data_IF_790221019217
#
_entry.id   IF_790221019217
#
_cell.length_a   1.000
_cell.length_b   1.000
_cell.length_c   1.000
_cell.angle_alpha   90.00
_cell.angle_beta   90.00
_cell.angle_gamma   90.00
#
_symmetry.space_group_name_H-M   'P 1'
#
loop_
_entity.id
_entity.type
_entity.pdbx_description
1 polymer ?
#
# COMPACT_ATOMS: atom_id res chain seq x y z
N UNK A 1 22.17 -22.91 -22.01
CA UNK A 1 20.88 -22.45 -21.38
C UNK A 1 20.56 -21.35 -22.57
N UNK A 2 19.30 -21.69 -22.95
CA UNK A 2 18.70 -20.25 -23.95
C UNK A 2 17.85 -19.81 -22.62
N UNK A 3 17.95 -18.43 -22.21
CA UNK A 3 17.85 -17.84 -21.50
C UNK A 3 16.26 -17.21 -21.92
N UNK A 4 15.85 -17.02 -23.12
CA UNK A 4 14.34 -16.89 -23.24
C UNK A 4 13.62 -17.85 -24.09
N UNK A 5 12.38 -17.50 -23.39
CA UNK A 5 11.21 -18.56 -24.38
C UNK A 5 10.08 -17.11 -25.02
N UNK A 6 10.13 -17.94 -26.00
CA UNK A 6 9.22 -16.89 -26.95
C UNK A 6 7.22 -17.74 -26.51
N UNK A 7 6.65 -16.52 -25.94
CA UNK A 7 5.26 -16.54 -25.73
C UNK A 7 4.60 -16.70 -26.74
N UNK A 8 4.33 -17.10 -27.70
CA UNK A 8 3.32 -17.25 -29.09
C UNK A 8 1.72 -16.77 -28.93
N UNK A 9 1.75 -16.97 -27.95
CA UNK A 9 -0.01 -16.55 -27.94
C UNK A 9 -0.19 -14.41 -27.59
N UNK A 10 0.90 -14.33 -27.01
CA UNK A 10 0.67 -13.01 -26.49
C UNK A 10 2.04 -12.23 -27.16
N UNK A 11 3.04 -12.98 -28.07
CA UNK A 11 3.90 -11.92 -28.99
C UNK A 11 4.87 -11.86 -27.85
N UNK A 12 5.54 -12.07 -26.86
CA UNK A 12 5.92 -11.52 -25.92
C UNK A 12 7.27 -12.96 -25.55
N UNK A 13 8.65 -12.18 -25.40
CA UNK A 13 9.62 -12.63 -25.11
C UNK A 13 9.88 -12.80 -23.56
N UNK A 14 9.98 -13.95 -23.08
CA UNK A 14 9.89 -14.23 -21.37
C UNK A 14 11.33 -14.46 -21.07
N UNK A 15 12.12 -13.94 -20.29
CA UNK A 15 12.93 -14.23 -19.24
C UNK A 15 13.00 -15.32 -18.37
N UNK A 16 13.57 -16.42 -18.81
CA UNK A 16 13.14 -17.82 -17.11
C UNK A 16 13.93 -17.66 -16.21
N UNK A 17 15.31 -16.87 -16.00
CA UNK A 17 15.99 -16.33 -14.68
C UNK A 17 15.35 -15.05 -14.49
N UNK A 18 14.63 -14.44 -15.18
CA UNK A 18 14.26 -13.53 -14.50
C UNK A 18 12.78 -12.93 -14.27
N UNK A 19 11.69 -14.29 -14.67
CA UNK A 19 10.45 -14.31 -14.79
C UNK A 19 9.81 -13.58 -15.10
N UNK A 20 9.70 -12.36 -16.26
CA UNK A 20 9.51 -11.74 -16.73
C UNK A 20 9.40 -11.11 -18.30
N UNK A 21 8.47 -10.63 -18.22
CA UNK A 21 8.72 -10.32 -20.34
C UNK A 21 9.58 -9.05 -20.32
N UNK A 22 9.77 -9.18 -21.81
CA UNK A 22 11.42 -8.30 -22.25
C UNK A 22 10.73 -7.98 -24.06
N UNK A 23 10.98 -6.80 -24.12
CA UNK A 23 10.81 -6.55 -25.70
C UNK A 23 11.99 -6.87 -26.34
N UNK A 24 11.75 -7.33 -27.66
CA UNK A 24 12.63 -8.04 -28.71
C UNK A 24 14.07 -6.94 -29.01
N UNK A 25 13.64 -5.63 -28.95
CA UNK A 25 14.74 -4.83 -28.87
C UNK A 25 15.28 -4.78 -27.93
N UNK A 26 15.39 -5.28 -26.79
CA UNK A 26 15.74 -4.69 -25.10
C UNK A 26 16.55 -5.94 -25.21
N UNK A 27 16.09 -7.24 -25.71
CA UNK A 27 16.70 -8.28 -25.15
C UNK A 27 18.07 -8.87 -24.71
N UNK A 28 18.82 -7.43 -25.66
CA UNK A 28 20.69 -7.90 -25.45
C UNK A 28 21.07 -6.78 -24.07
N UNK A 29 20.11 -5.85 -24.31
CA UNK A 29 20.57 -5.05 -23.03
C UNK A 29 20.38 -5.60 -21.72
N UNK A 30 19.61 -6.42 -21.55
CA UNK A 30 18.41 -6.88 -20.65
C UNK A 30 19.83 -8.16 -20.28
N UNK A 31 20.26 -8.94 -21.21
CA UNK A 31 20.71 -9.96 -20.87
C UNK A 31 22.48 -9.11 -20.29
N UNK A 32 23.04 -7.99 -21.03
CA UNK A 32 24.28 -7.39 -20.81
C UNK A 32 24.16 -6.84 -19.04
N UNK A 33 22.96 -6.18 -18.63
CA UNK A 33 22.84 -5.71 -17.61
C UNK A 33 22.34 -6.77 -16.60
N UNK A 34 21.37 -8.06 -16.71
CA UNK A 34 20.97 -8.76 -15.53
C UNK A 34 21.78 -9.92 -15.54
N UNK A 35 22.41 -10.16 -17.01
CA UNK A 35 22.92 -11.51 -17.18
C UNK A 35 24.35 -11.47 -17.78
N UNK A 36 25.41 -10.46 -16.82
CA UNK A 36 26.69 -10.41 -17.09
C UNK A 36 27.09 -11.59 -17.61
N UNK A 37 27.09 -12.92 -16.84
CA UNK A 37 27.87 -14.17 -17.30
C UNK A 37 27.71 -14.63 -18.46
N UNK A 38 26.45 -14.37 -18.59
CA UNK A 38 26.47 -14.49 -20.52
C UNK A 38 27.77 -14.06 -21.35
N UNK A 39 28.12 -14.70 -22.26
CA UNK A 39 28.84 -14.17 -22.82
C UNK A 39 28.73 -13.80 -24.31
N UNK A 40 29.13 -12.39 -25.03
CA UNK A 40 28.83 -11.73 -25.56
C UNK A 40 28.44 -12.70 -27.15
N UNK A 41 29.37 -13.73 -27.65
CA UNK A 41 28.74 -14.33 -28.27
C UNK A 41 27.12 -14.76 -28.72
N UNK A 42 27.25 -15.23 -27.43
CA UNK A 42 25.82 -15.97 -27.06
C UNK A 42 24.57 -15.14 -26.97
N UNK A 43 25.10 -13.40 -26.79
CA UNK A 43 23.97 -12.52 -26.63
C UNK A 43 23.93 -12.57 -27.97
N UNK A 44 24.76 -12.24 -28.94
CA UNK A 44 24.66 -11.71 -30.30
C UNK A 44 23.89 -12.90 -30.67
N UNK A 45 24.06 -13.71 -30.12
CA UNK A 45 23.11 -15.36 -30.92
C UNK A 45 21.73 -15.52 -30.88
N UNK A 46 21.76 -14.92 -29.92
CA UNK A 46 20.45 -14.82 -29.32
C UNK A 46 19.71 -13.18 -29.76
N UNK A 47 20.17 -12.72 -30.06
CA UNK A 47 19.86 -11.33 -30.72
C UNK A 47 19.08 -11.49 -31.91
N UNK A 48 20.01 -12.28 -32.97
CA UNK A 48 19.62 -13.08 -34.14
C UNK A 48 18.23 -13.72 -34.40
N UNK A 49 18.46 -14.74 -33.23
CA UNK A 49 17.77 -15.54 -32.79
C UNK A 49 15.90 -15.00 -32.61
N UNK A 50 16.29 -13.80 -31.68
CA UNK A 50 14.91 -13.12 -31.55
C UNK A 50 14.45 -12.23 -32.29
N UNK A 51 15.44 -11.02 -33.18
CA UNK A 51 15.57 -10.66 -34.28
C UNK A 51 14.17 -11.66 -35.45
N UNK A 52 14.50 -13.00 -35.83
CA UNK A 52 14.33 -13.25 -36.86
C UNK A 52 12.66 -14.05 -36.62
N UNK A 53 11.85 -14.00 -35.40
CA UNK A 53 10.81 -14.21 -34.72
C UNK A 53 9.80 -13.32 -35.62
N UNK A 54 8.75 -13.81 -35.90
CA UNK A 54 7.73 -12.54 -37.05
C UNK A 54 6.59 -12.70 -36.13
N UNK A 55 5.85 -11.65 -36.12
CA UNK A 55 5.20 -10.75 -35.19
C UNK A 55 5.04 -10.50 -33.51
N UNK A 56 6.21 -10.57 -33.22
CA UNK A 56 7.24 -10.43 -31.93
C UNK A 56 7.05 -8.93 -31.47
N UNK A 57 6.64 -8.72 -30.52
CA UNK A 57 6.39 -7.22 -30.18
C UNK A 57 7.90 -6.51 -29.77
N UNK A 58 8.30 -5.59 -30.64
CA UNK A 58 9.45 -4.82 -30.77
C UNK A 58 10.00 -4.07 -30.03
N UNK A 59 8.70 -3.03 -29.79
CA UNK A 59 9.32 -1.49 -28.63
C UNK A 59 8.17 -1.30 -27.97
N UNK A 60 8.25 -0.09 -27.58
CA UNK A 60 6.68 0.29 -26.74
C UNK A 60 5.82 1.01 -27.10
N UNK A 61 6.07 1.24 -28.47
CA UNK A 61 5.04 1.68 -29.86
C UNK A 61 4.26 0.65 -29.51
N UNK A 62 4.82 -0.80 -30.07
CA UNK A 62 3.67 -1.73 -30.07
C UNK A 62 2.90 -2.31 -29.12
N UNK A 63 3.20 -1.52 -28.13
CA UNK A 63 2.94 -2.17 -26.69
C UNK A 63 1.75 -1.28 -26.39
N UNK A 64 1.56 -0.26 -27.01
CA UNK A 64 -0.29 0.32 -27.02
C UNK A 64 -1.16 -0.40 -27.54
N UNK A 65 -1.00 -1.54 -28.45
CA UNK A 65 -1.68 -2.49 -28.77
C UNK A 65 -2.01 -3.48 -27.84
N UNK A 66 -1.22 -3.72 -27.19
CA UNK A 66 -1.45 -4.82 -26.81
C UNK A 66 -2.63 -5.10 -25.69
N UNK A 67 -3.04 -6.58 -25.85
CA UNK A 67 -4.25 -6.61 -25.24
C UNK A 67 -3.42 -8.66 -23.87
N UNK A 68 -4.17 -7.71 -22.96
CA UNK A 68 -4.78 -8.29 -21.90
C UNK A 68 -5.34 -9.82 -21.70
N UNK A 69 -4.62 -11.04 -21.56
CA UNK A 69 -5.19 -11.79 -21.22
C UNK A 69 -6.83 -11.81 -20.31
N UNK A 70 -7.56 -12.76 -20.99
CA UNK A 70 -9.10 -12.82 -20.44
C UNK A 70 -8.74 -13.51 -18.87
N UNK A 71 -9.83 -13.20 -17.87
CA UNK A 71 -9.32 -13.64 -16.41
C UNK A 71 -9.77 -15.12 -16.38
N UNK A 72 -10.42 -15.80 -17.36
CA UNK A 72 -10.53 -16.92 -17.44
C UNK A 72 -8.99 -17.49 -17.58
N UNK A 73 -8.40 -16.90 -17.96
CA UNK A 73 -6.89 -17.76 -19.02
C UNK A 73 -6.24 -18.43 -17.13
N UNK A 74 -5.75 -19.64 -17.63
CA UNK A 74 -4.58 -20.30 -16.59
C UNK A 74 -3.38 -19.15 -16.78
N UNK A 75 -2.33 -19.56 -15.48
CA UNK A 75 -1.70 -18.82 -15.08
C UNK A 75 -0.36 -18.82 -15.96
N UNK A 76 -0.16 -17.93 -16.99
CA UNK A 76 0.90 -18.16 -17.94
C UNK A 76 2.71 -18.25 -17.22
N UNK A 77 2.99 -19.39 -18.13
CA UNK A 77 3.79 -20.06 -18.12
C UNK A 77 5.31 -19.10 -18.28
N UNK A 78 6.14 -20.01 -17.26
CA UNK A 78 7.85 -19.15 -17.30
C UNK A 78 7.86 -17.39 -16.81
N UNK A 79 6.80 -17.03 -16.38
CA UNK A 79 6.38 -15.66 -15.72
C UNK A 79 6.66 -16.05 -14.60
N UNK A 80 6.41 -15.08 -13.15
CA UNK A 80 6.48 -14.91 -12.08
C UNK A 80 5.27 -15.54 -11.55
N UNK A 81 5.24 -16.49 -10.68
CA UNK A 81 3.87 -17.49 -10.19
C UNK A 81 2.78 -16.29 -10.12
N UNK A 82 1.46 -16.60 -10.16
CA UNK A 82 0.18 -16.01 -9.72
C UNK A 82 0.44 -15.51 -8.15
N UNK A 83 -0.12 -14.08 -8.12
CA UNK A 83 -0.04 -13.68 -6.87
C UNK A 83 -1.74 -13.41 -5.94
N UNK A 84 -1.88 -13.68 -4.84
CA UNK A 84 -3.00 -13.80 -4.22
C UNK A 84 -3.39 -12.34 -3.60
N UNK A 85 -2.86 -11.40 -3.76
CA UNK A 85 -3.17 -9.98 -3.02
C UNK A 85 -3.10 -9.45 -4.13
N UNK A 86 -4.05 -9.44 -5.34
CA UNK A 86 -4.85 -8.82 -6.49
C UNK A 86 -5.63 -8.32 -5.71
N UNK A 87 -6.18 -6.51 -5.76
CA UNK A 87 -7.35 -6.33 -6.03
C UNK A 87 -8.14 -5.88 -7.29
N UNK A 88 -8.86 -5.83 -7.86
CA UNK A 88 -9.70 -5.57 -8.84
C UNK A 88 -10.96 -5.12 -8.77
N UNK A 89 -10.97 -3.77 -9.55
CA UNK A 89 -11.68 -2.83 -9.63
C UNK A 89 -13.79 -3.52 -10.39
N UNK A 90 -14.42 -3.37 -9.64
CA UNK A 90 -15.92 -3.85 -10.44
C UNK A 90 -15.99 -2.56 -11.59
N UNK A 91 -15.90 -1.22 -11.60
CA UNK A 91 -16.31 -0.92 -12.89
C UNK A 91 -15.67 -0.60 -13.81
N UNK A 92 -14.31 -1.60 -13.73
CA UNK A 92 -13.36 -1.53 -15.52
C UNK A 92 -12.31 -2.57 -15.18
N UNK A 93 -11.56 -2.78 -15.84
CA UNK A 93 -10.64 -3.71 -16.14
C UNK A 93 -8.89 -3.23 -15.19
N UNK A 94 -8.96 -2.49 -14.26
CA UNK A 94 -8.07 -1.86 -13.67
C UNK A 94 -7.70 -2.77 -12.00
N UNK A 95 -6.52 -3.05 -12.09
CA UNK A 95 -5.73 -4.13 -11.18
C UNK A 95 -4.67 -3.55 -10.58
N UNK A 96 -4.56 -3.44 -9.32
CA UNK A 96 -3.28 -3.36 -8.68
C UNK A 96 -3.27 -4.40 -7.29
N UNK A 97 -1.55 -4.41 -6.29
CA UNK A 97 -2.17 -5.14 -5.39
C UNK A 97 -1.98 -3.95 -4.05
N UNK A 98 -1.93 -2.91 -4.00
CA UNK A 98 -2.12 -1.96 -2.80
C UNK A 98 -3.33 -1.13 -2.53
N UNK A 99 -4.16 -1.01 -1.84
CA UNK A 99 -5.06 -0.89 -1.42
C UNK A 99 -5.23 1.30 -1.87
N UNK A 100 -4.37 1.67 -1.60
CA UNK A 100 -3.75 2.85 -1.22
C UNK A 100 -4.21 3.69 -3.08
N UNK A 101 -3.73 2.51 -3.84
CA UNK A 101 -3.35 3.12 -5.24
C UNK A 101 -4.63 2.18 -6.06
N UNK A 102 -5.78 1.58 -5.28
CA UNK A 102 -7.03 1.20 -5.66
C UNK A 102 -7.85 2.05 -5.49
N UNK A 103 -7.77 2.58 -4.37
CA UNK A 103 -8.82 3.88 -3.44
C UNK A 103 -8.65 5.28 -4.37
N UNK A 104 -7.13 5.48 -4.46
CA UNK A 104 -7.13 6.33 -5.65
C UNK A 104 -7.41 6.28 -6.95
N UNK A 105 -7.56 5.33 -7.39
CA UNK A 105 -7.74 5.07 -8.99
C UNK A 105 -9.35 4.69 -8.86
N UNK A 106 -10.40 4.50 -8.01
CA UNK A 106 -11.80 4.24 -7.95
C UNK A 106 -11.88 6.10 -7.38
N UNK A 107 -11.29 6.67 -6.53
CA UNK A 107 -11.92 8.24 -6.53
C UNK A 107 -11.63 8.75 -7.94
N UNK A 108 -10.72 8.89 -8.71
CA UNK A 108 -10.01 9.50 -9.82
C UNK A 108 -11.01 9.07 -11.54
N UNK A 109 -11.07 7.74 -11.18
CA UNK A 109 -12.06 7.24 -12.47
C UNK A 109 -13.43 7.17 -12.28
N UNK A 110 -13.53 6.75 -11.09
CA UNK A 110 -15.69 6.45 -10.66
C UNK A 110 -15.85 7.19 -9.62
N UNK A 111 -15.27 8.35 -9.35
CA UNK A 111 -15.41 9.27 -8.21
C UNK A 111 -16.02 9.15 -7.03
N UNK A 112 -15.47 7.62 -6.78
CA UNK A 112 -15.67 6.84 -5.65
C UNK A 112 -15.40 7.57 -4.35
N UNK A 113 -16.28 8.13 -3.30
CA UNK A 113 -15.99 8.83 -2.54
C UNK A 113 -16.19 7.74 -0.75
N UNK A 114 -14.82 7.68 -0.01
CA UNK A 114 -15.08 6.80 0.84
C UNK A 114 -15.71 7.38 2.05
N UNK A 115 -16.99 6.41 2.49
CA UNK A 115 -17.73 6.28 4.16
C UNK A 115 -17.19 6.90 5.30
N UNK A 116 -16.21 6.64 5.22
CA UNK A 116 -15.40 6.57 6.62
C UNK A 116 -14.51 7.90 6.10
N UNK A 117 -15.39 8.74 6.75
CA UNK A 117 -15.22 10.24 7.24
C UNK A 117 -13.84 9.83 8.81
N UNK A 118 -12.91 10.89 8.72
CA UNK A 118 -12.09 11.11 9.66
C UNK A 118 -13.48 11.34 11.26
N UNK A 119 -12.78 10.59 11.92
CA UNK A 119 -14.05 10.67 13.09
C UNK A 119 -15.09 9.75 13.69
N UNK A 120 -15.09 9.39 14.91
CA UNK A 120 -16.50 8.41 15.19
C UNK A 120 -15.70 7.12 15.87
N UNK A 121 -16.99 6.47 16.27
CA UNK A 121 -15.78 5.01 17.36
C UNK A 121 -15.72 3.65 15.79
N UNK A 122 -14.04 3.85 16.55
CA UNK A 122 -13.27 3.27 15.27
C UNK A 122 -13.60 1.57 15.18
N UNK A 123 -13.88 1.01 16.09
CA UNK A 123 -14.55 0.04 16.65
C UNK A 123 -15.30 -0.65 16.07
N UNK A 124 -16.75 0.46 16.23
CA UNK A 124 -17.69 0.22 15.15
C UNK A 124 -17.93 -0.08 13.78
N UNK A 125 -16.70 1.03 13.59
CA UNK A 125 -16.39 1.14 11.69
C UNK A 125 -15.92 0.06 11.37
N UNK A 126 -15.15 -0.64 12.31
CA UNK A 126 -14.26 -1.65 11.83
C UNK A 126 -15.08 -3.41 11.53
N UNK A 127 -16.08 -3.12 12.28
CA UNK A 127 -16.80 -4.37 12.45
C UNK A 127 -17.60 -4.17 11.48
N UNK A 128 -18.43 -3.08 10.86
CA UNK A 128 -19.11 -3.12 9.63
C UNK A 128 -19.00 -3.66 8.20
N UNK A 129 -19.67 -4.85 7.76
CA UNK A 129 -19.28 -4.98 6.33
C UNK A 129 -19.57 -4.25 5.37
N UNK A 130 -17.65 -3.78 5.01
CA UNK A 130 -17.69 -2.40 3.74
C UNK A 130 -18.04 -3.18 2.67
N UNK A 131 -18.99 -2.10 1.96
CA UNK A 131 -19.33 -2.55 0.04
C UNK A 131 -18.14 -1.72 -0.16
N UNK A 132 -16.97 -2.72 -0.95
CA UNK A 132 -15.36 -2.00 -1.45
C UNK A 132 -16.04 -2.01 -3.16
N UNK A 133 -15.59 -1.10 -3.58
CA UNK A 133 -15.94 -1.41 -4.83
C UNK A 133 -14.86 -1.46 -5.33
N UNK A 134 -14.31 -2.47 -4.95
CA UNK A 134 -13.00 -3.57 -5.81
C UNK A 134 -13.39 -5.27 -4.64
N UNK A 135 -13.24 -6.21 -5.18
CA UNK A 135 -12.35 -7.55 -4.95
C UNK A 135 -11.13 -7.85 -4.09
N UNK A 136 -11.18 -7.91 -3.22
CA UNK A 136 -9.83 -8.59 -2.47
C UNK A 136 -9.26 -9.73 -3.12
N UNK A 137 -7.94 -10.29 -2.83
CA UNK A 137 -7.57 -11.45 -2.30
C UNK A 137 -7.86 -12.69 -4.37
N UNK A 138 -7.82 -11.80 -5.48
CA UNK A 138 -7.72 -12.20 -6.69
C UNK A 138 -6.14 -12.14 -7.25
N UNK A 139 -6.12 -13.54 -7.95
CA UNK A 139 -5.14 -14.11 -8.38
C UNK A 139 -4.42 -13.40 -9.60
N UNK A 140 -3.54 -12.97 -9.42
CA UNK A 140 -3.27 -12.04 -10.43
C UNK A 140 -1.46 -12.68 -10.86
N UNK A 141 -1.18 -11.65 -12.43
CA UNK A 141 0.25 -12.04 -12.82
C UNK A 141 -0.16 -11.09 -13.84
N UNK A 142 1.65 -10.77 -13.74
CA UNK A 142 2.58 -9.53 -14.64
C UNK A 142 3.00 -9.59 -15.61
N UNK A 143 3.28 -9.39 -17.10
CA UNK A 143 4.24 -9.44 -18.18
C UNK A 143 5.47 -9.01 -17.65
N UNK A 144 5.37 -7.60 -17.37
CA UNK A 144 6.38 -6.42 -17.31
C UNK A 144 6.55 -5.47 -16.22
N UNK A 145 7.95 -5.57 -15.65
CA UNK A 145 8.31 -5.11 -14.06
C UNK A 145 8.09 -3.43 -14.77
N UNK A 146 8.56 -2.50 -15.34
CA UNK A 146 8.39 -1.41 -16.18
C UNK A 146 7.82 -1.54 -17.82
N UNK A 147 7.22 -0.07 -17.91
CA UNK A 147 6.94 -0.02 -19.37
C UNK A 147 5.31 0.35 -19.93
N UNK A 148 4.49 0.62 -20.64
CA UNK A 148 2.81 0.80 -20.71
C UNK A 148 2.53 -0.27 -20.71
N UNK A 149 2.80 -1.50 -20.82
CA UNK A 149 2.16 -2.78 -20.72
C UNK A 149 2.07 -3.46 -19.14
N UNK A 150 2.77 -3.00 -18.45
CA UNK A 150 3.02 -3.25 -16.55
C UNK A 150 1.79 -3.07 -15.86
N UNK A 151 0.48 -3.33 -16.63
CA UNK A 151 -0.40 -3.68 -15.58
C UNK A 151 -0.68 -4.53 -15.03
N UNK A 152 -1.12 -5.28 -14.40
CA UNK A 152 -1.73 -6.24 -13.53
C UNK A 152 -2.38 -7.27 -13.99
N UNK A 153 -2.87 -8.73 -14.53
CA UNK A 153 -4.04 -8.97 -14.62
C UNK A 153 -4.47 -10.28 -13.92
N UNK A 154 -5.74 -10.87 -14.08
CA UNK A 154 -6.03 -11.75 -13.37
C UNK A 154 -6.25 -12.89 -14.28
N UNK A 155 -5.82 -13.96 -13.19
CA UNK A 155 -5.92 -15.38 -14.06
C UNK A 155 -6.33 -16.59 -12.94
N UNK A 156 -6.69 -17.17 -14.19
CA UNK A 156 -7.60 -19.07 -13.00
C UNK A 156 -8.64 -18.56 -12.36
N UNK A 157 -9.58 -17.08 -13.06
CA UNK A 157 -11.03 -17.28 -12.15
C UNK A 157 -11.63 -18.20 -12.63
N UNK A 158 -12.12 -18.82 -11.30
CA UNK A 158 -12.99 -19.99 -11.23
C UNK A 158 -11.98 -21.73 -11.53
N UNK A 159 -10.72 -21.99 -11.45
CA UNK A 159 -10.05 -22.45 -12.06
C UNK A 159 -9.23 -22.78 -10.46
N UNK A 160 -9.24 -22.61 -9.24
CA UNK A 160 -8.81 -22.91 -7.56
C UNK A 160 -6.94 -23.05 -8.26
N UNK A 161 -6.62 -21.67 -8.58
CA UNK A 161 -5.37 -21.94 -8.72
C UNK A 161 -4.38 -22.01 -7.58
N UNK A 162 -3.58 -22.44 -7.64
CA UNK A 162 -2.50 -22.60 -6.37
C UNK A 162 -1.68 -21.46 -6.56
N UNK A 163 -1.98 -20.43 -5.68
CA UNK A 163 -1.30 -19.31 -5.67
C UNK A 163 -0.18 -19.10 -4.33
N UNK A 164 0.71 -18.46 -5.16
CA UNK A 164 2.09 -18.11 -3.97
C UNK A 164 1.37 -16.71 -2.97
N UNK A 165 1.27 -17.42 -2.05
CA UNK A 165 1.36 -16.44 -0.64
C UNK A 165 2.78 -16.13 -0.22
N UNK A 166 3.14 -15.30 -0.76
CA UNK A 166 4.52 -14.37 0.04
C UNK A 166 3.43 -14.09 1.09
N UNK A 167 4.54 -13.96 1.92
CA UNK A 167 4.21 -12.75 3.08
C UNK A 167 4.28 -11.28 2.87
N UNK A 168 3.29 -10.62 2.52
CA UNK A 168 3.30 -9.50 2.09
C UNK A 168 3.62 -8.64 3.61
N UNK A 169 5.14 -8.22 3.80
CA UNK A 169 5.36 -7.79 4.81
C UNK A 169 4.78 -6.86 4.67
N UNK A 170 4.51 -6.53 6.67
CA UNK A 170 3.21 -6.65 6.40
C UNK A 170 1.54 -5.31 5.99
N UNK A 171 1.30 -6.72 5.20
CA UNK A 171 -0.16 -5.99 4.43
C UNK A 171 -0.81 -6.60 6.17
N UNK A 172 -0.43 -5.86 7.26
CA UNK A 172 -1.64 -5.77 8.35
C UNK A 172 -3.04 -4.83 7.91
N UNK A 173 -3.49 -5.54 7.90
CA UNK A 173 -5.09 -5.21 8.06
C UNK A 173 -4.58 -3.46 8.57
N UNK A 174 -5.31 -3.11 7.50
CA UNK A 174 -4.78 -1.57 7.83
C UNK A 174 -5.65 -0.76 8.94
N UNK A 175 -7.17 -1.77 9.59
CA UNK A 175 -7.61 -1.99 10.56
C UNK A 175 -7.52 -2.36 11.84
N UNK A 176 -6.36 -3.41 11.79
CA UNK A 176 -5.95 -3.76 13.19
C UNK A 176 -5.06 -2.98 13.45
N UNK A 177 -3.74 -2.83 12.57
CA UNK A 177 -2.68 -2.05 12.61
C UNK A 177 -2.92 -0.43 13.66
N UNK A 178 -4.15 -0.11 12.74
CA UNK A 178 -4.91 1.71 13.05
C UNK A 178 -5.67 1.34 14.38
N UNK A 179 -6.06 0.52 14.59
CA UNK A 179 -6.87 -0.31 15.96
C UNK A 179 -6.05 -0.23 16.99
N UNK A 180 -5.00 -0.65 16.55
CA UNK A 180 -4.05 -1.33 17.94
C UNK A 180 -3.05 0.02 17.96
N UNK A 181 -2.64 0.47 16.76
CA UNK A 181 -2.13 2.42 16.89
C UNK A 181 -2.98 3.32 17.76
N UNK A 182 -4.26 3.38 17.52
CA UNK A 182 -5.32 3.80 18.21
C UNK A 182 -5.32 3.92 19.71
N UNK A 183 -5.49 2.38 19.90
CA UNK A 183 -5.49 1.97 21.55
C UNK A 183 -4.11 2.21 22.48
N UNK A 184 -2.48 2.50 21.56
CA UNK A 184 -1.88 2.83 21.70
C UNK A 184 -1.61 4.21 22.40
N UNK A 185 -2.32 4.57 21.51
CA UNK A 185 -2.53 6.78 21.20
C UNK A 185 -3.42 6.93 22.96
N UNK A 186 -4.71 6.25 22.80
CA UNK A 186 -5.62 6.56 23.83
C UNK A 186 -5.04 6.29 24.94
N UNK A 187 -4.38 4.99 24.95
CA UNK A 187 -3.37 4.94 26.30
C UNK A 187 -2.70 5.91 26.86
N UNK A 188 -1.73 6.24 25.91
CA UNK A 188 -0.95 7.16 25.89
C UNK A 188 -1.48 8.32 26.42
N UNK A 189 -2.70 9.09 25.75
CA UNK A 189 -3.01 10.23 26.27
C UNK A 189 -3.90 10.10 27.69
N UNK A 190 -4.57 9.38 27.89
CA UNK A 190 -5.16 8.83 29.25
C UNK A 190 -4.09 8.88 30.11
N UNK A 191 -2.69 8.40 29.93
CA UNK A 191 -1.46 8.36 30.69
C UNK A 191 -1.21 9.46 31.01
N UNK A 192 -0.81 10.45 29.98
CA UNK A 192 -0.56 11.49 29.90
C UNK A 192 -1.17 12.49 31.07
N UNK A 193 -2.87 12.23 30.49
CA UNK A 193 -3.95 12.77 30.98
C UNK A 193 -4.03 12.90 32.98
N UNK A 194 -2.89 11.92 33.08
CA UNK A 194 -3.23 11.23 34.26
C UNK A 194 -1.85 11.84 35.39
N UNK A 195 -0.94 12.35 33.91
CA UNK A 195 0.00 12.89 34.91
C UNK A 195 0.72 13.80 35.41
N UNK A 196 0.75 14.09 36.59
CA UNK A 196 0.79 15.92 37.27
C UNK A 196 1.54 16.39 37.03
N UNK A 197 1.15 17.59 36.94
CA UNK A 197 2.17 18.96 36.21
C UNK A 197 3.14 18.65 37.08
N UNK A 198 4.22 18.58 36.81
CA UNK A 198 5.70 18.74 36.87
C UNK A 198 6.23 19.98 36.38
N UNK A 199 7.40 20.74 37.36
CA UNK A 199 8.23 21.91 36.38
C UNK A 199 8.89 21.10 35.68
N UNK A 200 9.31 21.43 34.72
CA UNK A 200 10.27 21.35 33.43
C UNK A 200 11.61 22.37 33.36
N UNK A 201 12.78 21.66 33.35
CA UNK A 201 14.32 22.47 33.13
C UNK A 201 13.84 23.68 32.18
N UNK A 202 14.22 24.77 32.43
CA UNK A 202 14.20 26.05 32.17
C UNK A 202 14.76 26.13 30.62
N UNK A 203 15.68 25.24 30.39
CA UNK A 203 16.66 24.92 28.92
C UNK A 203 15.40 24.31 27.79
N UNK A 204 14.09 23.75 28.28
CA UNK A 204 13.10 23.24 27.59
C UNK A 204 11.95 23.45 27.21
N UNK A 205 11.83 24.75 27.86
CA UNK A 205 10.29 25.47 27.59
C UNK A 205 10.62 26.73 26.51
N UNK A 206 9.81 26.30 25.24
CA UNK A 206 9.79 27.11 24.38
C UNK A 206 9.10 28.51 24.53
N UNK A 207 8.97 28.85 25.98
CA UNK A 207 8.14 30.02 25.98
C UNK A 207 8.43 30.94 27.47
N UNK A 208 9.02 32.10 27.40
CA UNK A 208 9.46 32.61 28.68
C UNK A 208 8.27 33.84 29.31
N UNK A 209 7.04 34.00 28.52
CA UNK A 209 5.49 34.07 29.36
C UNK A 209 5.26 33.52 30.68
N UNK A 210 5.24 31.62 30.40
CA UNK A 210 5.17 31.07 31.06
C UNK A 210 5.52 31.38 32.44
N UNK A 211 6.99 31.37 32.54
CA UNK A 211 7.72 31.50 33.57
C UNK A 211 7.46 32.87 34.44
N UNK A 212 7.15 33.73 33.49
CA UNK A 212 6.71 35.19 34.30
C UNK A 212 5.26 35.36 35.19
N UNK A 213 4.58 34.43 34.37
CA UNK A 213 3.17 34.13 35.30
C UNK A 213 3.73 32.89 36.65
N UNK A 214 4.24 32.34 36.29
CA UNK A 214 4.71 30.88 37.97
C UNK A 214 3.86 29.67 37.61
N UNK A 215 3.02 29.98 36.84
CA UNK A 215 2.02 28.72 36.11
C UNK A 215 2.57 27.59 36.55
N UNK A 216 3.77 26.90 35.75
CA UNK A 216 4.37 25.65 36.48
C UNK A 216 4.66 25.64 37.99
N UNK A 217 4.89 26.46 38.84
CA UNK A 217 5.17 26.42 40.12
C UNK A 217 3.94 26.77 40.73
N UNK A 218 2.85 26.81 40.44
CA UNK A 218 1.96 26.91 40.84
C UNK A 218 0.62 26.09 40.99
N UNK A 219 0.61 25.57 39.50
CA UNK A 219 0.02 24.22 39.41
C UNK A 219 0.58 22.81 39.61
N UNK A 220 2.20 23.10 40.12
CA UNK A 220 2.99 21.94 40.27
C UNK A 220 2.26 20.60 41.44
N UNK A 221 2.23 19.55 41.01
CA UNK A 221 1.63 18.28 41.34
C UNK A 221 -0.17 18.26 41.27
N UNK A 222 -0.44 19.13 40.38
CA UNK A 222 -1.82 19.03 40.14
C UNK A 222 -2.23 18.24 38.51
N UNK A 223 -2.90 16.98 39.05
CA UNK A 223 -3.44 16.88 38.01
C UNK A 223 -3.93 16.94 36.79
N UNK A 224 -5.28 16.65 35.51
CA UNK A 224 -5.98 17.27 34.43
C UNK A 224 -7.06 17.05 35.14
N UNK A 225 -7.58 16.05 36.00
CA UNK A 225 -8.98 16.01 36.59
C UNK A 225 -9.39 17.09 37.81
N UNK A 226 -8.23 17.44 38.63
CA UNK A 226 -8.38 17.98 39.94
C UNK A 226 -8.60 19.84 39.60
N UNK A 227 -7.91 19.32 38.19
CA UNK A 227 -7.97 21.24 37.53
C UNK A 227 -9.19 21.21 36.74
N UNK A 228 -9.71 20.48 36.75
CA UNK A 228 -11.11 20.29 35.63
C UNK A 228 -12.37 20.65 37.23
N UNK A 229 -12.15 19.84 37.56
CA UNK A 229 -12.68 20.20 39.09
C UNK A 229 -12.78 21.93 39.61
N UNK A 230 -11.61 22.22 39.73
CA UNK A 230 -11.17 23.73 39.71
C UNK A 230 -12.14 24.78 38.97
N UNK A 231 -12.45 24.13 37.69
CA UNK A 231 -13.25 24.86 37.15
C UNK A 231 -14.49 24.53 37.04
N UNK A 232 -15.35 24.00 37.93
CA UNK A 232 -16.87 23.32 38.08
C UNK A 232 -17.07 24.89 38.76
N UNK A 233 -18.59 25.24 38.57
CA UNK A 233 -19.08 26.82 38.87
C UNK A 233 -19.10 26.68 40.21
N UNK A 234 -18.86 27.35 41.51
CA UNK A 234 -18.96 27.36 42.72
C UNK A 234 -20.64 26.99 43.12
N UNK A 235 -20.54 26.11 43.93
CA UNK A 235 -22.27 25.34 44.29
C UNK A 235 -22.98 26.01 45.46
N UNK A 236 -23.94 26.25 46.05
CA UNK A 236 -24.54 27.20 47.14
C UNK A 236 -24.03 26.91 48.62
N UNK A 237 -22.86 25.73 48.48
CA UNK A 237 -22.76 25.57 50.09
C UNK A 237 -21.14 25.68 49.92
N UNK A 238 -20.51 26.65 48.93
CA UNK A 238 -19.29 26.97 49.50
C UNK A 238 -19.44 28.82 49.39
N UNK A 239 -19.94 29.42 50.39
CA UNK A 239 -20.56 30.38 51.03
C UNK A 239 -18.80 31.42 51.04
N UNK A 240 -17.84 30.35 51.13
CA UNK A 240 -16.76 31.49 51.92
C UNK A 240 -15.39 31.91 50.31
N UNK A 241 -15.86 31.22 49.25
CA UNK A 241 -15.29 31.50 47.78
C UNK A 241 -16.33 32.60 47.13
N UNK A 242 -17.58 32.71 47.44
CA UNK A 242 -18.30 33.78 46.36
C UNK A 242 -17.84 35.29 47.49
N UNK A 243 -17.24 35.64 48.25
CA UNK A 243 -16.36 36.95 48.87
C UNK A 243 -15.25 37.19 48.27
N UNK A 244 -14.81 36.31 47.62
CA UNK A 244 -13.78 37.32 47.14
C UNK A 244 -13.39 37.52 46.05
#
# INVERSE_FOLDING_TARGET
>A
MEPFVHNTQYSILICTLCKYAVLANEATAHLRNNHRSIPAEARSRVAGLVGDIPGIIRSQADLQSFQYPDPTVEPVAHIAPPRADGLRCHACRYMCRRVRNMQEHCRAEHRWANEWQKGGNVRKKAAAVRDLPWTTGVPCQRFFLTRAASGWFEVGRGLGVAVQSEPSGPGTDDTACFVTLHESQEKRFEADARDEVSTVDEKLEPNGWLYRVGWTRDLEGLNRTQLQEATQPIEDGEETLRNM
#
